data_IF_240597339041
#
_entry.id   IF_240597339041
#
_cell.length_a   1.000
_cell.length_b   1.000
_cell.length_c   1.000
_cell.angle_alpha   90.00
_cell.angle_beta   90.00
_cell.angle_gamma   90.00
#
_symmetry.space_group_name_H-M   'P 1'
#
loop_
_entity.id
_entity.type
_entity.pdbx_description
1 polymer ?
#
# COMPACT_ATOMS: atom_id res chain seq x y z
N UNK A 1 45.37 -9.58 -6.80
CA UNK A 1 44.70 -8.90 -6.54
C UNK A 1 43.11 -9.28 -7.11
N UNK A 2 42.13 -9.20 -6.45
CA UNK A 2 40.78 -10.24 -6.09
C UNK A 2 40.26 -9.88 -7.00
N UNK A 3 39.82 -10.88 -7.74
CA UNK A 3 37.92 -10.53 -8.20
C UNK A 3 37.20 -11.32 -7.37
N UNK A 4 36.10 -10.61 -6.97
CA UNK A 4 35.26 -11.01 -6.02
C UNK A 4 33.99 -10.08 -6.80
N UNK A 5 33.56 -10.56 -8.03
CA UNK A 5 32.24 -10.22 -8.50
C UNK A 5 31.38 -11.39 -7.52
N UNK A 6 30.74 -11.06 -6.34
CA UNK A 6 29.90 -11.45 -5.76
C UNK A 6 28.32 -11.51 -7.21
N UNK A 7 28.39 -12.81 -7.64
CA UNK A 7 26.63 -13.38 -7.98
C UNK A 7 25.88 -12.76 -7.25
N UNK A 8 24.67 -11.86 -7.31
CA UNK A 8 23.79 -12.31 -6.85
C UNK A 8 22.93 -13.45 -6.57
N UNK A 9 22.88 -14.31 -5.64
CA UNK A 9 22.16 -15.02 -5.15
C UNK A 9 20.89 -14.76 -5.39
N UNK A 10 20.19 -15.41 -6.47
CA UNK A 10 18.55 -15.71 -6.45
C UNK A 10 18.19 -15.62 -5.32
N UNK A 11 17.50 -14.57 -4.04
CA UNK A 11 17.63 -14.66 -3.25
C UNK A 11 15.93 -15.17 -3.20
N UNK A 12 16.02 -16.81 -2.51
CA UNK A 12 14.86 -17.78 -2.27
C UNK A 12 13.99 -17.15 -1.48
N UNK A 13 12.51 -17.09 -1.75
CA UNK A 13 11.76 -16.36 -1.24
C UNK A 13 11.85 -17.42 0.23
N UNK A 14 11.75 -16.30 1.28
CA UNK A 14 11.42 -16.76 2.61
C UNK A 14 10.80 -17.60 3.05
N UNK A 15 11.07 -18.96 3.76
CA UNK A 15 10.01 -19.32 4.42
C UNK A 15 8.64 -19.05 4.96
N UNK A 16 8.98 -17.87 5.60
CA UNK A 16 7.69 -17.04 5.95
C UNK A 16 7.92 -15.79 5.77
N UNK A 17 6.89 -14.87 5.41
CA UNK A 17 7.23 -13.02 5.17
C UNK A 17 6.41 -12.46 6.54
N UNK A 18 5.14 -12.61 7.43
CA UNK A 18 4.95 -11.94 8.24
C UNK A 18 5.44 -12.55 9.60
N UNK A 19 6.46 -11.91 10.16
CA UNK A 19 6.40 -11.89 11.97
C UNK A 19 5.64 -11.57 12.46
N UNK A 20 5.20 -12.81 12.84
CA UNK A 20 3.35 -11.96 13.92
C UNK A 20 3.66 -13.61 14.08
N UNK A 21 2.45 -13.82 15.80
CA UNK A 21 2.29 -14.71 16.33
C UNK A 21 0.68 -15.52 16.49
N UNK A 22 -0.10 -14.47 17.13
CA UNK A 22 -1.76 -14.66 16.42
C UNK A 22 -1.86 -13.39 16.51
N UNK A 23 -2.75 -12.54 15.41
CA UNK A 23 -3.50 -11.70 15.16
C UNK A 23 -5.21 -11.80 15.99
N UNK A 24 -5.57 -12.77 15.95
CA UNK A 24 -6.81 -13.07 16.23
C UNK A 24 -7.48 -12.38 17.16
N UNK A 25 -8.77 -11.50 16.92
CA UNK A 25 -8.95 -10.73 17.61
C UNK A 25 -8.30 -9.04 17.80
N UNK A 26 -7.49 -8.81 17.05
CA UNK A 26 -6.59 -7.74 16.72
C UNK A 26 -7.75 -7.16 14.97
N UNK A 27 -7.52 -8.34 14.22
CA UNK A 27 -8.23 -8.05 12.87
C UNK A 27 -9.32 -7.23 12.77
N UNK A 28 -9.20 -6.05 11.82
CA UNK A 28 -10.24 -5.25 11.73
C UNK A 28 -11.03 -4.25 12.95
N UNK A 29 -10.19 -4.76 13.87
CA UNK A 29 -10.76 -3.57 15.14
C UNK A 29 -10.22 -2.26 15.31
N UNK A 30 -8.48 -2.43 15.23
CA UNK A 30 -7.39 -1.44 15.80
C UNK A 30 -6.18 -1.55 14.71
N UNK A 31 -5.90 -0.12 14.11
CA UNK A 31 -4.57 -0.28 13.80
C UNK A 31 -3.20 -1.10 14.69
N UNK A 32 -2.45 -1.98 14.01
CA UNK A 32 -1.18 -2.18 14.40
C UNK A 32 -0.20 -2.39 13.54
N UNK A 33 0.72 -2.23 13.87
CA UNK A 33 2.34 -2.64 13.19
C UNK A 33 2.78 -4.14 13.34
N UNK A 34 3.87 -4.52 12.46
CA UNK A 34 3.87 -6.01 12.68
C UNK A 34 5.51 -5.83 11.93
N UNK A 35 6.26 -7.10 11.56
CA UNK A 35 7.02 -6.92 11.13
C UNK A 35 7.62 -7.96 10.05
N UNK A 36 8.18 -7.93 8.99
CA UNK A 36 8.06 -9.06 7.97
C UNK A 36 9.50 -9.05 7.22
N UNK A 37 9.86 -10.02 6.27
CA UNK A 37 10.78 -10.02 5.43
C UNK A 37 10.65 -10.09 3.88
N UNK A 38 9.95 -9.33 3.68
CA UNK A 38 9.87 -8.43 1.87
C UNK A 38 11.17 -7.34 2.05
N UNK A 39 11.93 -7.16 3.07
CA UNK A 39 12.90 -6.46 3.03
C UNK A 39 13.95 -6.92 2.23
N UNK A 40 14.74 -6.04 1.03
CA UNK A 40 14.99 -6.88 -0.19
C UNK A 40 14.68 -7.76 -1.32
N UNK A 41 13.49 -8.45 -1.09
CA UNK A 41 12.81 -8.88 -2.27
C UNK A 41 13.22 -8.25 -3.42
N UNK A 42 13.50 -9.31 -4.73
CA UNK A 42 13.96 -8.66 -5.82
C UNK A 42 12.68 -8.20 -6.47
N UNK A 43 11.55 -8.73 -6.33
CA UNK A 43 10.18 -8.26 -6.56
C UNK A 43 10.07 -6.57 -6.60
N UNK A 44 10.95 -5.75 -5.26
CA UNK A 44 10.73 -4.70 -5.18
C UNK A 44 11.79 -3.97 -5.84
N UNK A 45 12.83 -4.65 -6.06
CA UNK A 45 13.71 -3.78 -6.89
C UNK A 45 13.42 -2.86 -8.13
N UNK A 46 14.21 -1.64 -8.16
CA UNK A 46 13.28 -0.89 -9.25
C UNK A 46 12.71 -1.06 -10.54
N UNK A 47 13.94 -1.91 -10.86
CA UNK A 47 14.16 -2.59 -12.60
C UNK A 47 13.27 -3.39 -12.64
N UNK A 48 12.74 -4.45 -12.04
CA UNK A 48 11.32 -5.01 -11.81
C UNK A 48 10.26 -5.17 -11.83
N UNK A 49 9.70 -3.12 -10.65
CA UNK A 49 8.88 -2.26 -10.80
C UNK A 49 8.34 -1.68 -12.14
N UNK A 50 10.03 -1.11 -12.87
CA UNK A 50 9.45 -0.81 -14.14
C UNK A 50 8.91 -1.87 -15.07
N UNK A 51 9.69 -3.12 -14.89
CA UNK A 51 8.93 -4.39 -16.00
C UNK A 51 7.59 -3.96 -15.13
N UNK A 52 7.13 -4.39 -14.20
CA UNK A 52 5.67 -4.78 -14.03
C UNK A 52 4.80 -3.29 -13.95
N UNK A 53 5.23 -1.98 -14.26
CA UNK A 53 4.64 -1.15 -14.13
C UNK A 53 4.65 -0.81 -16.53
N UNK A 54 5.43 -1.31 -16.99
CA UNK A 54 5.45 -1.65 -18.65
C UNK A 54 3.97 -2.76 -18.43
N UNK A 55 4.46 -3.75 -17.98
CA UNK A 55 3.25 -4.59 -18.20
C UNK A 55 1.98 -4.60 -17.83
N UNK A 56 1.60 -3.84 -17.08
CA UNK A 56 0.52 -3.48 -16.09
C UNK A 56 -0.20 -2.23 -17.31
N UNK A 57 0.49 -1.46 -17.73
CA UNK A 57 0.19 -0.12 -19.13
C UNK A 57 0.17 -0.88 -20.44
N UNK A 58 0.74 -2.29 -20.90
CA UNK A 58 0.55 -2.73 -21.71
C UNK A 58 -0.88 -3.34 -22.20
N UNK A 59 -1.59 -3.76 -20.60
CA UNK A 59 -2.59 -4.53 -20.36
C UNK A 59 -3.92 -3.76 -20.47
N UNK A 60 -4.46 -2.75 -21.59
CA UNK A 60 -5.20 -2.34 -21.59
C UNK A 60 -6.55 -2.74 -20.95
N UNK A 61 -6.95 -4.26 -20.48
CA UNK A 61 -8.66 -4.42 -20.19
C UNK A 61 -8.80 -3.33 -18.69
N UNK A 62 -7.84 -3.23 -17.87
CA UNK A 62 -7.99 -1.96 -16.88
C UNK A 62 -7.02 -0.98 -16.60
N UNK A 63 -7.37 -0.09 -16.08
CA UNK A 63 -6.38 1.79 -15.92
C UNK A 63 -5.58 0.80 -14.71
N UNK A 64 -4.54 0.55 -14.17
CA UNK A 64 -3.87 0.26 -13.30
C UNK A 64 -2.63 0.97 -13.27
N UNK A 65 -2.17 2.17 -13.81
CA UNK A 65 -1.23 2.95 -13.24
C UNK A 65 -1.64 4.39 -13.25
N UNK A 66 -1.14 4.72 -12.05
CA UNK A 66 -1.33 6.53 -11.64
C UNK A 66 -0.06 6.62 -10.95
N UNK A 67 0.14 8.27 -11.38
CA UNK A 67 1.55 8.76 -11.23
C UNK A 67 1.24 10.10 -10.49
N UNK A 68 2.21 10.52 -10.02
CA UNK A 68 1.97 12.01 -10.25
C UNK A 68 3.23 12.79 -10.07
N UNK A 69 3.51 14.17 -11.01
CA UNK A 69 5.13 14.56 -10.70
C UNK A 69 4.64 15.90 -10.56
N UNK A 70 4.83 15.93 -8.65
CA UNK A 70 4.99 17.27 -8.55
C UNK A 70 5.05 17.08 -7.04
N UNK A 71 5.54 17.86 -6.12
CA UNK A 71 5.76 18.26 -4.86
C UNK A 71 4.15 18.78 -4.33
N UNK A 72 3.31 17.75 -3.88
CA UNK A 72 1.75 18.42 -3.63
C UNK A 72 2.04 18.66 -2.39
N UNK A 73 1.37 19.94 -1.38
CA UNK A 73 1.08 20.05 -0.29
C UNK A 73 0.40 18.66 0.66
N UNK A 74 0.90 18.11 1.48
CA UNK A 74 -0.37 17.88 2.30
C UNK A 74 -1.88 17.79 2.13
N UNK A 75 -2.23 19.07 2.15
CA UNK A 75 -3.61 19.15 2.15
C UNK A 75 -4.36 19.87 0.57
N UNK A 76 -3.33 19.56 -0.61
CA UNK A 76 -3.72 19.52 -2.09
C UNK A 76 -4.90 18.34 -2.35
N UNK A 77 -5.08 17.21 -1.32
CA UNK A 77 -6.32 16.24 -1.53
C UNK A 77 -6.11 15.58 -3.01
N UNK A 78 -6.77 14.97 -3.75
CA UNK A 78 -6.60 14.34 -5.20
C UNK A 78 -6.65 14.91 -6.21
N UNK A 79 -6.47 16.33 -6.34
CA UNK A 79 -6.84 17.75 -7.57
C UNK A 79 -5.56 17.70 -8.28
N UNK A 80 -4.79 17.09 -8.64
CA UNK A 80 -3.09 17.09 -8.62
C UNK A 80 -3.21 16.66 -10.42
N UNK A 81 -3.03 17.17 -11.63
CA UNK A 81 -2.89 16.55 -12.82
C UNK A 81 -1.84 15.10 -12.72
N UNK A 82 -2.59 14.40 -13.49
CA UNK A 82 -2.07 12.84 -13.97
C UNK A 82 -1.53 13.00 -14.81
N UNK A 83 -0.49 12.92 -15.30
CA UNK A 83 0.20 12.54 -16.57
C UNK A 83 -0.02 11.16 -17.43
N UNK A 84 0.10 10.60 -18.40
CA UNK A 84 -0.18 9.64 -19.40
C UNK A 84 1.31 9.17 -19.81
N UNK A 85 2.19 9.55 -20.27
CA UNK A 85 3.44 9.51 -21.38
C UNK A 85 4.40 7.98 -20.86
N UNK A 86 4.19 6.87 -21.31
CA UNK A 86 5.17 5.78 -20.49
C UNK A 86 6.80 6.03 -20.30
N UNK A 87 7.35 6.68 -21.23
CA UNK A 87 8.62 7.23 -20.67
C UNK A 87 8.52 8.05 -19.58
N UNK A 88 8.00 9.05 -19.34
CA UNK A 88 7.73 9.88 -18.49
C UNK A 88 7.43 8.32 -17.26
N UNK A 89 6.82 7.75 -17.00
CA UNK A 89 6.92 6.65 -15.65
C UNK A 89 8.08 6.20 -15.66
N UNK A 90 8.76 5.78 -16.66
CA UNK A 90 9.98 5.05 -16.54
C UNK A 90 10.75 6.04 -16.20
N UNK A 91 11.21 6.68 -16.72
CA UNK A 91 12.03 8.03 -15.51
C UNK A 91 11.39 8.32 -14.41
N UNK A 92 10.33 8.67 -14.24
CA UNK A 92 9.99 8.67 -13.38
C UNK A 92 10.02 7.11 -12.05
N UNK A 93 9.87 6.07 -12.09
CA UNK A 93 10.17 5.00 -11.70
C UNK A 93 12.03 5.36 -11.47
N UNK A 94 13.17 5.28 -12.59
CA UNK A 94 14.59 5.30 -12.37
C UNK A 94 15.02 6.71 -11.41
N UNK A 95 14.06 7.85 -11.79
CA UNK A 95 14.52 8.88 -10.86
C UNK A 95 13.34 8.84 -9.63
N UNK A 96 12.68 8.24 -9.20
CA UNK A 96 12.23 7.83 -7.65
C UNK A 96 12.88 8.93 -6.64
N UNK A 97 14.06 8.85 -6.36
CA UNK A 97 14.74 9.72 -5.64
C UNK A 97 14.78 10.98 -5.79
N UNK A 98 14.35 11.59 -6.56
CA UNK A 98 14.70 12.82 -7.19
C UNK A 98 13.37 13.70 -7.59
N UNK A 99 12.92 13.13 -8.66
CA UNK A 99 11.56 13.51 -9.27
C UNK A 99 10.23 14.28 -8.58
N UNK A 100 10.56 13.77 -6.84
CA UNK A 100 9.12 14.74 -6.78
C UNK A 100 7.94 13.76 -7.11
N UNK A 101 7.58 12.55 -6.98
CA UNK A 101 6.88 11.64 -7.65
C UNK A 101 6.57 10.93 -6.81
N UNK A 102 5.10 10.49 -7.17
CA UNK A 102 4.52 8.82 -6.36
C UNK A 102 4.05 8.64 -7.58
N UNK A 103 4.18 7.04 -7.21
CA UNK A 103 3.46 5.79 -8.46
C UNK A 103 2.54 5.12 -7.83
N UNK A 104 1.53 4.91 -8.16
CA UNK A 104 0.63 3.55 -7.90
C UNK A 104 0.25 2.92 -8.91
N UNK A 105 0.53 1.32 -8.64
CA UNK A 105 0.68 0.16 -9.82
C UNK A 105 -0.68 -0.39 -9.14
N UNK A 106 -1.74 -0.36 -9.73
CA UNK A 106 -2.96 -1.22 -9.22
C UNK A 106 -3.06 -3.21 -9.68
N UNK A 107 -3.57 -3.53 -9.22
CA UNK A 107 -3.94 -5.26 -9.43
C UNK A 107 -2.42 -5.40 -9.97
N UNK A 108 -1.52 -5.56 -9.21
CA UNK A 108 -0.05 -6.06 -9.54
C UNK A 108 0.36 -7.84 -9.84
N UNK A 109 -0.94 -8.16 -8.94
CA UNK A 109 -1.19 -9.99 -9.35
C UNK A 109 -1.53 -10.12 -10.63
N UNK A 110 -1.69 -9.12 -11.27
CA UNK A 110 -1.85 -9.54 -12.72
C UNK A 110 -0.52 -10.32 -13.83
N UNK A 111 0.69 -10.05 -13.00
CA UNK A 111 1.78 -10.63 -12.88
C UNK A 111 1.69 -11.78 -12.46
N UNK A 112 2.37 -12.72 -13.11
CA UNK A 112 2.39 -14.51 -12.13
C UNK A 112 2.85 -13.66 -10.84
N UNK A 113 4.55 -13.25 -11.04
CA UNK A 113 5.48 -13.27 -9.72
C UNK A 113 4.55 -12.56 -8.61
N UNK A 114 4.07 -11.55 -8.78
CA UNK A 114 3.59 -10.71 -7.87
C UNK A 114 2.12 -11.24 -7.34
N UNK A 115 1.67 -12.43 -7.98
CA UNK A 115 0.03 -13.28 -7.75
C UNK A 115 0.22 -14.40 -6.69
N UNK A 116 1.97 -14.68 -7.05
CA UNK A 116 2.50 -15.94 -6.18
C UNK A 116 2.98 -15.30 -4.93
N UNK A 117 3.32 -13.96 -4.60
CA UNK A 117 3.90 -13.15 -3.47
C UNK A 117 2.68 -12.87 -2.70
N UNK A 118 0.91 -12.34 -3.26
CA UNK A 118 -0.11 -12.40 -2.95
C UNK A 118 -0.67 -13.48 -2.44
N UNK A 119 -0.37 -15.00 -2.98
CA UNK A 119 -1.21 -15.92 -2.33
C UNK A 119 -0.72 -16.36 -1.30
N UNK A 120 1.15 -16.27 -1.21
CA UNK A 120 1.81 -16.38 0.14
C UNK A 120 1.26 -15.43 1.11
N UNK A 121 1.37 -14.32 1.15
CA UNK A 121 1.19 -13.41 1.78
C UNK A 121 -0.27 -13.66 2.81
N UNK A 122 -0.98 -14.09 1.69
CA UNK A 122 -2.68 -14.07 2.16
C UNK A 122 -2.75 -15.58 3.19
N UNK A 123 -2.12 -16.40 2.50
CA UNK A 123 -1.66 -18.05 3.01
C UNK A 123 -1.30 -17.41 4.72
N UNK A 124 -0.36 -16.40 5.05
CA UNK A 124 0.34 -16.69 6.38
C UNK A 124 -0.83 -15.65 7.17
N UNK A 125 -1.49 -14.49 6.30
CA UNK A 125 -2.42 -13.80 6.86
C UNK A 125 -4.09 -14.49 7.67
N UNK A 126 -4.08 -15.30 6.45
CA UNK A 126 -5.32 -16.43 7.21
C UNK A 126 -5.18 -17.32 8.09
N UNK A 127 -4.09 -17.76 8.64
CA UNK A 127 -3.52 -18.53 9.50
C UNK A 127 -3.56 -17.34 10.66
N UNK A 128 -2.61 -16.41 10.64
CA UNK A 128 -2.88 -15.15 11.75
C UNK A 128 -3.95 -14.72 12.26
N UNK A 129 -4.92 -14.19 11.25
CA UNK A 129 -5.91 -13.76 11.59
C UNK A 129 -7.16 -14.52 11.64
N UNK A 130 -7.06 -16.19 11.85
CA UNK A 130 -8.28 -16.91 11.42
C UNK A 130 -9.47 -16.19 10.92
N UNK A 131 -9.37 -15.91 9.59
CA UNK A 131 -10.08 -15.17 9.01
C UNK A 131 -10.03 -16.38 8.03
N UNK A 132 -11.56 -16.95 7.40
CA UNK A 132 -11.91 -18.14 6.52
C UNK A 132 -11.77 -17.85 5.46
N UNK A 133 -11.47 -18.53 4.38
CA UNK A 133 -10.90 -18.66 2.89
C UNK A 133 -11.72 -18.28 2.07
N UNK A 134 -12.99 -19.12 2.87
CA UNK A 134 -14.65 -18.92 2.10
C UNK A 134 -15.23 -17.86 2.13
N UNK A 135 -14.93 -17.20 3.48
CA UNK A 135 -14.90 -15.16 3.72
C UNK A 135 -14.09 -14.50 2.71
N UNK A 136 -13.64 -14.77 1.47
CA UNK A 136 -12.68 -13.87 0.93
C UNK A 136 -13.57 -14.02 0.15
N UNK A 137 -14.13 -12.74 -1.07
CA UNK A 137 -14.59 -12.52 -1.19
C UNK A 137 -13.77 -11.87 -2.91
N UNK A 138 -12.69 -11.09 -2.55
CA UNK A 138 -11.66 -10.58 -3.10
C UNK A 138 -10.50 -10.02 -2.96
N UNK A 139 -8.96 -10.33 -3.82
CA UNK A 139 -8.05 -10.15 -3.19
C UNK A 139 -7.61 -9.04 -4.24
N UNK A 140 -6.88 -7.94 -3.81
CA UNK A 140 -6.08 -6.89 -4.70
C UNK A 140 -4.59 -6.78 -4.17
N UNK A 141 -4.26 -6.45 -5.30
CA UNK A 141 -2.66 -5.45 -4.64
C UNK A 141 -2.05 -4.63 -5.44
N UNK A 142 -2.00 -3.85 -4.26
CA UNK A 142 -1.25 -2.23 -5.25
C UNK A 142 0.29 -2.27 -4.52
N UNK A 143 0.91 -1.19 -5.45
CA UNK A 143 2.51 -1.05 -5.22
C UNK A 143 2.28 0.71 -4.85
N UNK A 144 2.50 1.18 -4.24
CA UNK A 144 2.89 2.39 -4.05
C UNK A 144 4.21 2.66 -3.77
N UNK A 145 4.77 3.46 -4.68
CA UNK A 145 6.08 4.42 -4.97
C UNK A 145 6.35 5.90 -4.62
N UNK A 146 7.38 6.20 -3.79
CA UNK A 146 6.87 7.81 -3.49
C UNK A 146 8.31 7.97 -3.42
N UNK A 147 8.88 9.25 -4.16
CA UNK A 147 10.25 10.56 -3.52
C UNK A 147 10.03 10.56 -2.28
N UNK A 148 11.76 11.13 -1.73
CA UNK A 148 11.58 11.81 -0.47
C UNK A 148 10.55 13.20 -0.24
N UNK A 149 10.24 12.66 1.12
CA UNK A 149 9.30 14.06 1.08
C UNK A 149 7.83 13.93 0.69
N UNK A 150 7.27 12.92 -0.09
CA UNK A 150 6.19 12.86 -0.34
C UNK A 150 5.15 12.63 0.19
N UNK A 151 3.99 13.13 0.14
CA UNK A 151 2.93 13.03 0.81
C UNK A 151 1.88 12.65 0.57
N UNK A 152 1.05 12.01 1.32
CA UNK A 152 -0.27 11.28 0.77
C UNK A 152 -0.91 11.57 1.87
N UNK A 153 -2.16 12.78 1.30
CA UNK A 153 -2.87 13.47 1.98
C UNK A 153 -3.60 12.57 3.20
N UNK A 154 -4.39 13.05 3.57
CA UNK A 154 -5.53 12.30 5.15
C UNK A 154 -6.85 11.86 4.14
N UNK A 155 -6.96 10.58 4.14
CA UNK A 155 -7.63 10.31 2.96
C UNK A 155 -9.06 8.97 3.61
N UNK A 156 -9.50 8.38 3.07
CA UNK A 156 -9.80 6.94 3.05
C UNK A 156 -10.04 6.41 1.47
N UNK A 157 -9.60 4.92 2.01
CA UNK A 157 -9.87 3.92 1.37
C UNK A 157 -10.50 3.30 0.23
N UNK A 158 -11.61 3.30 -1.02
CA UNK A 158 -12.07 2.78 -1.72
C UNK A 158 -12.99 1.72 -1.55
N UNK A 159 -11.36 0.82 -1.15
CA UNK A 159 -11.72 -0.67 -1.05
C UNK A 159 -12.71 -0.58 0.32
N UNK A 160 -12.85 0.77 1.11
CA UNK A 160 -14.12 0.54 2.34
C UNK A 160 -15.17 0.39 1.81
N UNK A 161 -15.80 -0.72 2.90
CA UNK A 161 -16.60 -1.17 3.30
C UNK A 161 -17.60 -0.45 3.95
N UNK A 162 -19.56 -0.49 4.00
CA UNK A 162 -20.05 0.24 4.44
C UNK A 162 -20.19 -0.04 5.94
N UNK A 163 -19.60 -0.77 6.31
CA UNK A 163 -20.10 -1.21 7.35
C UNK A 163 -18.91 -1.81 8.89
N UNK A 164 -17.96 -0.90 9.02
CA UNK A 164 -16.64 -0.88 10.11
C UNK A 164 -16.93 -0.22 11.13
N UNK A 165 -16.37 -0.73 12.57
CA UNK A 165 -16.47 0.19 13.52
C UNK A 165 -15.82 1.58 13.86
N UNK A 166 -16.34 2.33 13.86
CA UNK A 166 -15.74 3.79 13.50
C UNK A 166 -16.21 4.55 14.98
N UNK A 167 -15.48 5.70 14.79
CA UNK A 167 -15.64 6.60 15.87
C UNK A 167 -16.21 8.06 14.87
N UNK A 168 -17.76 7.91 15.21
CA UNK A 168 -18.69 8.94 14.17
C UNK A 168 -18.01 10.19 14.36
N UNK A 169 -17.17 10.72 15.31
CA UNK A 169 -16.81 11.74 15.81
C UNK A 169 -15.71 12.11 14.65
N UNK A 170 -14.43 11.19 14.58
CA UNK A 170 -13.25 11.55 13.52
C UNK A 170 -13.82 11.21 12.01
N UNK A 171 -14.85 10.23 11.33
CA UNK A 171 -15.65 10.40 10.15
C UNK A 171 -16.66 10.08 10.45
N UNK A 172 -17.74 11.04 9.57
CA UNK A 172 -19.17 11.33 9.91
C UNK A 172 -20.00 9.76 8.74
N UNK A 173 -21.12 9.68 8.94
CA UNK A 173 -21.90 8.99 8.03
C UNK A 173 -22.34 9.77 6.79
N UNK A 174 -21.92 10.86 6.65
CA UNK A 174 -21.99 11.97 5.82
C UNK A 174 -20.88 12.19 4.76
N UNK A 175 -19.58 12.21 5.48
CA UNK A 175 -18.66 12.36 4.52
C UNK A 175 -18.09 10.75 4.19
N UNK A 176 -18.38 10.07 4.46
CA UNK A 176 -18.66 8.82 3.79
C UNK A 176 -19.70 8.21 2.90
N UNK A 177 -20.60 9.13 3.03
CA UNK A 177 -21.43 8.73 1.64
C UNK A 177 -21.20 9.83 0.83
N UNK A 178 -20.34 10.78 1.32
CA UNK A 178 -20.18 11.74 -0.21
C UNK A 178 -19.17 11.24 -1.00
N UNK A 179 -17.93 10.52 -0.03
CA UNK A 179 -17.13 10.20 -0.56
C UNK A 179 -17.36 9.24 -1.49
N UNK A 180 -17.93 8.16 -1.14
CA UNK A 180 -19.01 6.98 -2.50
C UNK A 180 -19.68 7.84 -3.60
N UNK A 181 -20.25 9.07 -2.92
CA UNK A 181 -20.78 9.81 -3.98
C UNK A 181 -19.32 10.38 -5.44
N UNK A 182 -18.99 10.37 -5.07
CA UNK A 182 -17.39 10.40 -5.95
C UNK A 182 -16.33 11.69 -5.59
N UNK A 183 -16.72 11.96 -3.80
CA UNK A 183 -15.36 13.18 -3.31
C UNK A 183 -14.61 12.47 -2.73
N UNK A 184 -13.76 12.44 -2.85
CA UNK A 184 -12.70 11.36 -2.64
C UNK A 184 -11.49 12.30 -1.41
N UNK A 185 -12.20 13.77 -1.35
CA UNK A 185 -11.61 14.45 0.05
C UNK A 185 -12.58 14.96 0.68
N UNK A 186 -13.15 14.03 1.24
CA UNK A 186 -14.43 14.59 2.19
C UNK A 186 -13.79 14.50 3.22
N UNK A 187 -12.88 12.75 3.68
CA UNK A 187 -12.52 12.78 4.72
C UNK A 187 -11.26 14.00 5.04
N UNK A 188 -11.66 14.60 6.31
CA UNK A 188 -9.83 15.84 6.67
C UNK A 188 -9.20 15.32 8.27
N UNK A 189 -8.30 15.39 8.25
CA UNK A 189 -7.73 15.50 9.71
C UNK A 189 -7.89 16.78 10.22
N UNK A 190 -8.83 16.80 11.33
CA UNK A 190 -9.65 17.64 12.04
C UNK A 190 -8.79 17.86 13.21
N UNK A 191 -8.19 18.82 13.51
CA UNK A 191 -7.12 19.20 14.55
C UNK A 191 -7.22 18.10 16.09
N UNK A 192 -8.93 18.90 16.75
CA UNK A 192 -9.34 18.66 17.90
C UNK A 192 -9.36 16.97 17.71
N UNK A 193 -9.54 16.53 16.65
CA UNK A 193 -8.95 15.07 16.82
C UNK A 193 -7.80 13.74 16.92
N UNK A 194 -6.72 15.14 16.23
CA UNK A 194 -4.89 14.34 15.79
C UNK A 194 -4.72 13.86 17.29
N UNK A 195 -5.06 13.74 18.96
CA UNK A 195 -4.49 13.27 19.52
C UNK A 195 -5.11 11.62 19.71
N UNK A 196 -6.12 11.52 18.89
CA UNK A 196 -6.57 9.99 18.81
C UNK A 196 -5.70 9.32 17.92
N UNK A 197 -4.96 9.77 17.08
CA UNK A 197 -3.93 8.90 15.99
C UNK A 197 -3.08 8.05 16.74
N UNK A 198 -3.12 6.93 16.15
CA UNK A 198 -1.92 6.17 16.44
C UNK A 198 -1.08 6.58 15.21
N UNK A 199 0.15 6.23 15.26
CA UNK A 199 1.31 7.32 14.64
C UNK A 199 2.35 5.67 14.75
N UNK A 200 2.67 5.66 13.42
CA UNK A 200 3.64 4.42 13.20
C UNK A 200 5.00 4.78 12.72
N UNK A 201 6.03 4.29 13.34
CA UNK A 201 7.46 5.04 12.37
C UNK A 201 7.69 3.25 11.38
N UNK A 202 7.94 3.79 10.18
CA UNK A 202 7.50 2.44 8.94
C UNK A 202 9.29 2.03 8.66
N UNK A 203 9.65 1.13 8.76
CA UNK A 203 10.98 1.10 8.55
C UNK A 203 10.83 -0.45 6.76
N UNK A 204 11.77 -0.71 6.37
CA UNK A 204 11.96 -1.89 5.69
C UNK A 204 11.68 -2.88 6.56
N UNK A 205 11.18 -3.91 6.18
CA UNK A 205 10.47 -5.23 6.73
C UNK A 205 9.30 -4.59 7.87
N UNK A 206 9.04 -3.82 8.00
CA UNK A 206 7.80 -2.93 9.01
C UNK A 206 6.39 -2.79 8.13
N UNK A 207 5.74 -3.28 8.75
CA UNK A 207 4.31 -3.69 8.12
C UNK A 207 2.77 -2.79 8.92
N UNK A 208 1.98 -2.34 8.57
CA UNK A 208 0.34 -2.36 9.22
C UNK A 208 -0.49 -2.34 8.26
N UNK A 209 -1.35 -3.11 8.98
CA UNK A 209 -2.51 -3.27 8.72
C UNK A 209 -3.18 -2.54 9.61
N UNK A 210 -4.38 -2.09 9.13
CA UNK A 210 -5.51 -1.48 9.61
C UNK A 210 -6.87 -1.53 9.14
N UNK A 211 -7.98 -1.31 9.75
CA UNK A 211 -8.82 -1.16 9.59
C UNK A 211 -9.57 -0.88 8.18
N UNK A 212 -10.52 -1.10 7.47
CA UNK A 212 -11.13 -0.71 6.15
C UNK A 212 -11.45 0.75 6.12
N UNK A 213 -12.00 1.18 7.24
CA UNK A 213 -12.32 2.75 6.80
C UNK A 213 -11.52 3.30 7.72
N UNK A 214 -10.02 2.99 8.48
CA UNK A 214 -9.56 3.71 9.22
C UNK A 214 -8.68 5.02 8.28
N UNK A 215 -9.34 6.04 8.49
CA UNK A 215 -9.18 7.64 7.86
C UNK A 215 -7.38 7.77 8.42
N UNK A 216 -6.93 7.61 6.86
CA UNK A 216 -5.34 7.50 7.62
C UNK A 216 -4.36 8.80 6.03
N UNK A 217 -3.41 9.33 6.57
CA UNK A 217 -2.08 10.17 6.00
C UNK A 217 -0.87 8.96 6.17
N UNK A 218 0.08 9.85 5.37
CA UNK A 218 1.81 8.73 4.86
C UNK A 218 2.68 9.92 4.85
N UNK A 219 3.67 10.16 5.21
CA UNK A 219 4.50 11.38 5.02
C UNK A 219 5.77 10.59 5.00
N UNK A 220 6.06 10.27 3.46
CA UNK A 220 7.80 9.63 3.37
C UNK A 220 8.85 10.48 4.14
N UNK A 221 9.57 9.65 4.61
CA UNK A 221 10.82 10.56 5.39
C UNK A 221 11.93 11.35 4.22
N UNK A 222 12.36 12.55 4.68
CA UNK A 222 13.04 13.93 4.15
C UNK A 222 14.53 12.78 3.41
N UNK A 223 15.16 11.89 3.50
CA UNK A 223 16.21 11.31 3.39
C UNK A 223 16.22 10.46 2.05
N UNK A 224 17.06 10.71 1.35
CA UNK A 224 17.49 10.30 -0.23
C UNK A 224 16.93 8.47 -0.22
N UNK A 225 17.64 8.31 0.74
CA UNK A 225 17.76 7.09 1.19
C UNK A 225 16.27 5.99 1.27
N UNK A 226 15.14 7.51 2.04
CA UNK A 226 13.63 6.88 2.32
C UNK A 226 13.08 7.01 0.62
N UNK A 227 12.86 5.61 0.24
CA UNK A 227 12.08 5.31 -0.88
C UNK A 227 10.81 4.63 -0.51
N UNK A 228 9.58 4.44 -1.16
CA UNK A 228 8.54 3.20 -0.53
C UNK A 228 8.55 2.28 -1.46
N UNK A 229 8.63 1.13 -1.43
CA UNK A 229 7.40 0.44 -1.97
C UNK A 229 6.63 -0.78 -0.94
N UNK A 230 5.41 -0.09 -1.01
CA UNK A 230 4.17 -0.60 -0.36
C UNK A 230 3.28 -1.78 -0.86
N UNK A 231 3.70 -2.81 -0.25
CA UNK A 231 2.54 -3.98 -1.35
C UNK A 231 1.40 -3.21 -0.12
N UNK A 232 -0.24 -3.43 -0.98
CA UNK A 232 -1.43 -3.41 -0.04
C UNK A 232 -2.18 -4.57 -0.73
N UNK A 233 -2.45 -5.60 0.45
CA UNK A 233 -3.37 -6.09 0.11
C UNK A 233 -4.54 -6.06 0.28
N UNK A 234 -5.91 -5.80 0.07
CA UNK A 234 -7.38 -5.54 -0.11
C UNK A 234 -8.38 -7.18 0.14
N UNK A 235 -8.60 -7.74 0.98
CA UNK A 235 -9.41 -8.48 1.35
C UNK A 235 -11.07 -8.10 1.55
N UNK A 236 -12.07 -8.69 0.59
CA UNK A 236 -12.98 -8.40 1.17
C UNK A 236 -14.02 -9.58 1.60
N UNK A 237 -15.01 -9.75 2.66
CA UNK A 237 -15.42 -10.52 3.42
C UNK A 237 -16.92 -10.59 3.40
N UNK A 238 -17.63 -11.47 3.32
CA UNK A 238 -19.02 -11.93 3.58
C UNK A 238 -19.68 -12.36 4.61
N UNK A 239 -19.05 -12.30 5.88
CA UNK A 239 -19.18 -13.01 7.33
C UNK A 239 -20.33 -11.74 7.85
N UNK A 240 -21.60 -11.23 7.52
CA UNK A 240 -22.38 -10.14 8.51
C UNK A 240 -21.75 -9.06 8.28
N UNK A 241 -20.50 -8.48 8.28
CA UNK A 241 -19.90 -7.35 7.69
C UNK A 241 -19.07 -7.72 6.77
N UNK A 242 -19.80 -6.60 5.39
CA UNK A 242 -18.76 -6.65 4.33
C UNK A 242 -17.58 -5.96 4.87
N UNK A 243 -16.16 -5.95 5.12
CA UNK A 243 -15.33 -5.77 5.39
C UNK A 243 -14.16 -6.06 4.43
N UNK A 244 -12.81 -4.88 4.31
CA UNK A 244 -12.34 -4.90 3.33
C UNK A 244 -10.94 -4.56 4.17
N UNK A 245 -9.98 -5.23 3.77
CA UNK A 245 -8.64 -5.21 4.63
C UNK A 245 -7.39 -5.12 3.94
N UNK A 246 -7.13 -3.88 4.09
CA UNK A 246 -5.70 -3.50 3.54
C UNK A 246 -4.52 -3.81 5.12
N UNK A 247 -3.21 -4.40 4.12
CA UNK A 247 -2.14 -4.78 4.63
C UNK A 247 -1.49 -4.26 4.18
N UNK A 248 -0.57 -2.97 4.33
CA UNK A 248 0.18 -1.78 3.52
C UNK A 248 1.56 -2.75 4.45
N UNK A 249 2.46 -3.52 4.05
CA UNK A 249 3.82 -3.99 3.84
C UNK A 249 4.92 -3.28 3.17
N UNK A 250 6.05 -2.49 4.12
CA UNK A 250 6.83 -1.91 3.66
C UNK A 250 8.20 -2.78 2.89
N UNK A 251 8.35 -2.83 2.10
CA UNK A 251 9.94 -3.63 1.32
C UNK A 251 10.92 -3.45 0.84
N UNK A 252 10.71 -2.14 0.95
CA UNK A 252 12.60 -1.28 0.50
C UNK A 252 13.21 -0.76 1.01
N UNK A 253 14.58 -1.65 1.27
CA UNK A 253 15.91 -0.64 1.83
C UNK A 253 16.37 -0.05 0.46
N UNK A 254 17.09 1.03 0.90
CA UNK A 254 17.62 2.46 -0.42
C UNK A 254 18.67 1.07 -0.93
#
# INVERSE_FOLDING_TARGET
>A
MNATLRAAEAATSPARYIEAQDLSGLFNQRSFQFEHNLAGNPLFSLPRLERLAQRLLEDRSQRSVRWQSSVAPVDAGWNVPIRQELDSLNEAIADLGNSGSWILLYSVQRDPEYRQLLDDLMTEIIALTGVKPEDITWQDAYVFMASPGSVTPYHIDHEASIWTAKDPAILPDTEIELYYMGDHNRAKCKEEYRHRADAYDLWAGTGVLHPTRAAHGFKNGSDFRSRLASTSACVTSTAKQRSTRSIHCFAWEG
#
